data_IF_961544078507
#
_entry.id   IF_961544078507
#
_cell.length_a   1.000
_cell.length_b   1.000
_cell.length_c   1.000
_cell.angle_alpha   90.00
_cell.angle_beta   90.00
_cell.angle_gamma   90.00
#
_symmetry.space_group_name_H-M   'P 1'
#
loop_
_entity.id
_entity.type
_entity.pdbx_description
1 polymer ?
#
# COMPACT_ATOMS: atom_id res chain seq x y z
N UNK A 1 26.50 -4.44 2.89
CA UNK A 1 26.60 -3.97 0.94
C UNK A 1 26.40 -2.44 1.00
N UNK A 2 27.00 -1.84 0.25
CA UNK A 2 26.30 -0.41 0.14
C UNK A 2 25.55 -1.00 -0.85
N UNK A 3 24.46 -0.01 -1.07
CA UNK A 3 23.46 -0.01 -2.08
C UNK A 3 24.45 1.06 -3.61
N UNK A 4 24.24 0.12 -4.96
CA UNK A 4 25.01 0.75 -5.92
C UNK A 4 24.38 2.30 -6.58
N UNK A 5 24.86 3.51 -6.23
CA UNK A 5 23.41 5.02 -6.65
C UNK A 5 22.81 4.98 -7.27
N UNK A 6 23.67 3.99 -8.52
CA UNK A 6 22.70 4.08 -10.03
C UNK A 6 21.63 3.44 -9.92
N UNK A 7 21.52 1.82 -9.31
CA UNK A 7 20.53 0.79 -9.10
C UNK A 7 19.66 1.60 -7.93
N UNK A 8 20.23 2.33 -6.37
CA UNK A 8 18.93 2.88 -5.97
C UNK A 8 18.54 3.78 -6.52
N UNK A 9 19.03 4.37 -7.77
CA UNK A 9 18.63 5.59 -8.23
C UNK A 9 17.51 4.84 -9.02
N UNK A 10 17.96 4.00 -9.65
CA UNK A 10 16.65 3.77 -10.57
C UNK A 10 15.68 2.54 -9.98
N UNK A 11 15.80 2.68 -8.75
CA UNK A 11 14.43 1.37 -7.60
C UNK A 11 13.67 3.14 -7.67
N UNK A 12 14.21 3.91 -6.65
CA UNK A 12 13.43 5.04 -6.29
C UNK A 12 12.67 5.60 -7.29
N UNK A 13 13.09 6.07 -8.71
CA UNK A 13 12.04 6.31 -9.90
C UNK A 13 11.50 5.78 -10.49
N UNK A 14 11.60 4.19 -10.66
CA UNK A 14 10.33 3.25 -10.81
C UNK A 14 9.78 3.09 -9.77
N UNK A 15 9.58 3.38 -8.36
CA UNK A 15 9.05 3.47 -7.38
C UNK A 15 7.55 4.63 -7.50
N UNK A 16 8.98 5.46 -7.82
CA UNK A 16 7.98 6.79 -8.00
C UNK A 16 7.12 6.80 -8.93
N UNK A 17 7.11 6.52 -9.97
CA UNK A 17 6.77 6.00 -11.59
C UNK A 17 5.03 5.30 -11.14
N UNK A 18 5.63 4.20 -10.85
CA UNK A 18 4.79 3.48 -10.48
C UNK A 18 3.81 3.60 -9.62
N UNK A 19 4.04 4.07 -8.49
CA UNK A 19 3.02 4.46 -7.30
C UNK A 19 2.06 5.98 -7.99
N UNK A 20 3.07 6.72 -7.96
CA UNK A 20 2.25 7.97 -9.34
C UNK A 20 1.05 7.32 -9.94
N UNK A 21 1.31 6.30 -11.43
CA UNK A 21 0.66 5.75 -11.88
C UNK A 21 -0.73 5.12 -11.08
N UNK A 22 -0.20 4.07 -10.19
CA UNK A 22 -1.35 3.34 -9.64
C UNK A 22 -2.14 4.39 -8.76
N UNK A 23 -1.30 5.84 -7.89
CA UNK A 23 -2.22 6.66 -7.61
C UNK A 23 -3.27 7.74 -7.85
N UNK A 24 -2.68 7.61 -9.75
CA UNK A 24 -3.67 8.58 -10.43
C UNK A 24 -4.86 7.31 -10.81
N UNK A 25 -4.44 6.09 -10.87
CA UNK A 25 -5.48 5.30 -11.35
C UNK A 25 -6.42 5.28 -10.34
N UNK A 26 -6.22 5.29 -9.05
CA UNK A 26 -6.69 4.88 -7.85
C UNK A 26 -7.50 6.20 -7.24
N UNK A 27 -6.91 7.17 -7.63
CA UNK A 27 -7.85 8.80 -7.62
C UNK A 27 -8.97 9.03 -8.48
N UNK A 28 -8.53 8.26 -9.66
CA UNK A 28 -9.90 8.52 -10.78
C UNK A 28 -11.36 7.35 -10.68
N UNK A 29 -10.52 6.15 -10.54
CA UNK A 29 -11.42 4.80 -11.41
C UNK A 29 -11.32 3.71 -9.63
N UNK A 30 -10.83 4.24 -8.23
CA UNK A 30 -10.99 3.43 -7.64
C UNK A 30 -10.56 2.71 -7.11
N UNK A 31 -9.45 1.96 -8.07
CA UNK A 31 -9.57 0.93 -8.76
C UNK A 31 -7.95 0.75 -9.41
N UNK A 32 -7.22 0.00 -9.20
CA UNK A 32 -5.81 -0.33 -9.34
C UNK A 32 -5.91 -1.66 -10.88
N UNK A 33 -5.97 -1.60 -11.64
CA UNK A 33 -5.94 -3.35 -12.23
C UNK A 33 -4.44 -3.75 -11.79
N UNK A 34 -4.93 -5.58 -11.67
CA UNK A 34 -3.67 -6.35 -12.00
C UNK A 34 -2.59 -6.34 -12.03
N UNK A 35 -2.98 -6.04 -13.97
CA UNK A 35 -1.74 -5.75 -14.91
C UNK A 35 -0.71 -4.72 -14.47
N UNK A 36 -1.40 -3.87 -13.78
CA UNK A 36 -0.54 -3.00 -13.57
C UNK A 36 0.92 -3.21 -12.31
N UNK A 37 -0.13 -4.22 -11.43
CA UNK A 37 1.51 -4.61 -10.48
C UNK A 37 2.06 -5.84 -10.62
N UNK A 38 1.22 -6.26 -12.01
CA UNK A 38 2.69 -7.79 -12.59
C UNK A 38 3.45 -7.17 -13.43
N UNK A 39 3.43 -6.02 -14.09
CA UNK A 39 3.72 -5.47 -15.07
C UNK A 39 5.00 -4.52 -14.81
N UNK A 40 5.30 -3.96 -13.11
CA UNK A 40 6.16 -3.35 -12.52
C UNK A 40 6.93 -4.40 -11.59
N UNK A 41 5.91 -5.96 -11.34
CA UNK A 41 6.81 -6.87 -10.65
C UNK A 41 8.26 -7.47 -11.63
N UNK A 42 7.73 -7.40 -12.35
CA UNK A 42 9.18 -7.85 -13.66
C UNK A 42 10.28 -7.11 -13.90
N UNK A 43 10.15 -6.15 -13.72
CA UNK A 43 11.74 -4.86 -13.85
C UNK A 43 11.96 -5.11 -12.38
N UNK A 44 11.45 -4.96 -11.13
CA UNK A 44 11.58 -5.08 -10.07
C UNK A 44 12.26 -6.19 -9.33
N UNK A 45 12.36 -7.40 -9.57
CA UNK A 45 12.33 -8.78 -9.90
C UNK A 45 13.97 -9.42 -10.57
N UNK A 46 13.66 -8.35 -11.63
CA UNK A 46 15.19 -8.66 -12.75
C UNK A 46 16.07 -7.57 -12.02
N UNK A 47 15.81 -6.47 -11.22
CA UNK A 47 16.60 -5.39 -11.05
C UNK A 47 17.52 -6.25 -9.56
N UNK A 48 16.56 -6.65 -8.43
CA UNK A 48 17.01 -7.26 -7.85
C UNK A 48 17.99 -8.68 -7.89
N UNK A 49 17.52 -9.14 -8.84
CA UNK A 49 18.35 -10.86 -9.34
C UNK A 49 19.49 -10.08 -9.83
N UNK A 50 19.60 -9.31 -10.62
CA UNK A 50 20.86 -8.81 -11.14
C UNK A 50 21.84 -7.75 -9.84
N UNK A 51 21.50 -7.04 -9.36
CA UNK A 51 21.83 -6.58 -7.93
C UNK A 51 22.35 -7.81 -7.28
N UNK A 52 21.71 -8.54 -6.80
CA UNK A 52 22.12 -9.97 -6.20
C UNK A 52 23.43 -10.66 -7.44
N UNK A 53 23.56 -11.16 -7.99
CA UNK A 53 24.02 -11.58 -8.93
C UNK A 53 25.55 -10.93 -9.98
N UNK A 54 25.54 -9.78 -9.43
CA UNK A 54 26.49 -8.82 -9.87
C UNK A 54 27.85 -8.54 -8.84
N UNK A 55 26.97 -9.00 -7.31
CA UNK A 55 27.75 -8.98 -5.99
C UNK A 55 28.38 -9.98 -5.62
N UNK A 56 28.41 -11.23 -6.51
CA UNK A 56 28.55 -12.94 -6.48
C UNK A 56 28.13 -13.37 -5.24
N UNK A 57 26.93 -13.36 -4.83
CA UNK A 57 26.54 -13.64 -3.30
C UNK A 57 26.08 -15.09 -4.19
N UNK A 58 26.02 -16.00 -2.63
CA UNK A 58 25.70 -17.68 -2.93
C UNK A 58 24.74 -17.75 -3.88
N UNK A 59 24.36 -19.12 -4.10
CA UNK A 59 22.91 -19.42 -4.81
C UNK A 59 21.50 -19.31 -3.69
N UNK A 60 22.25 -19.82 -2.59
CA UNK A 60 20.81 -19.43 -1.57
C UNK A 60 19.95 -18.40 -1.77
N UNK A 61 21.15 -17.10 -2.07
CA UNK A 61 20.70 -15.18 -1.92
C UNK A 61 19.79 -15.43 -3.37
N UNK A 62 20.64 -15.51 -4.48
CA UNK A 62 19.57 -15.77 -5.94
C UNK A 62 18.39 -16.63 -5.62
N UNK A 63 18.21 -17.47 -4.58
CA UNK A 63 16.80 -18.54 -4.96
C UNK A 63 15.90 -17.54 -3.82
N UNK A 64 16.78 -17.10 -3.22
CA UNK A 64 15.43 -16.28 -2.34
C UNK A 64 14.63 -15.37 -3.42
N UNK A 65 14.92 -14.90 -4.38
CA UNK A 65 14.13 -13.82 -4.85
C UNK A 65 13.20 -14.46 -5.77
N UNK A 66 13.07 -15.54 -6.07
CA UNK A 66 12.30 -16.82 -6.19
C UNK A 66 11.09 -17.07 -5.36
N UNK A 67 12.04 -16.67 -4.16
CA UNK A 67 10.53 -16.86 -2.90
C UNK A 67 10.33 -15.75 -2.67
N UNK A 68 10.83 -14.56 -2.91
CA UNK A 68 9.66 -13.50 -2.78
C UNK A 68 8.87 -13.50 -4.33
N UNK A 69 9.22 -13.85 -5.12
CA UNK A 69 8.48 -13.58 -6.53
C UNK A 69 7.23 -14.56 -6.14
N UNK A 70 7.50 -15.65 -5.82
CA UNK A 70 6.31 -16.55 -5.52
C UNK A 70 5.36 -16.10 -4.66
N UNK A 71 6.33 -15.88 -3.60
CA UNK A 71 5.36 -15.08 -2.16
C UNK A 71 4.00 -13.74 -2.88
N UNK A 72 5.24 -13.07 -4.06
CA UNK A 72 4.20 -11.67 -4.77
C UNK A 72 3.59 -12.16 -5.54
N UNK A 73 3.50 -13.78 -5.96
CA UNK A 73 2.72 -14.30 -6.98
C UNK A 73 1.15 -14.86 -6.72
N UNK A 74 1.07 -14.56 -5.40
CA UNK A 74 0.00 -14.96 -4.53
C UNK A 74 -0.98 -14.24 -4.16
N UNK A 75 -0.51 -12.55 -4.81
CA UNK A 75 -1.60 -11.23 -4.98
C UNK A 75 -2.72 -11.78 -5.83
N UNK A 76 -2.47 -12.69 -7.20
CA UNK A 76 -2.51 -12.74 -8.54
C UNK A 76 -3.61 -14.27 -9.04
N UNK A 77 -2.56 -15.33 -8.42
CA UNK A 77 -2.52 -16.53 -8.91
C UNK A 77 -2.32 -17.45 -7.58
N UNK A 78 -3.64 -18.45 -7.37
CA UNK A 78 -3.41 -19.40 -6.30
C UNK A 78 -2.07 -20.27 -6.66
N UNK A 79 -1.26 -20.89 -5.52
CA UNK A 79 -0.21 -21.58 -5.86
C UNK A 79 -0.27 -23.03 -6.76
N UNK A 80 0.10 -23.21 -7.40
CA UNK A 80 0.42 -24.43 -8.30
C UNK A 80 -0.56 -25.88 -7.45
N UNK A 81 -1.27 -26.09 -7.34
CA UNK A 81 -1.64 -27.67 -7.37
C UNK A 81 -1.05 -28.97 -8.15
N UNK A 82 -0.20 -29.27 -7.16
CA UNK A 82 0.66 -30.57 -7.36
C UNK A 82 -0.36 -32.22 -8.39
N UNK A 83 -1.71 -31.98 -7.46
CA UNK A 83 -2.40 -33.00 -7.86
C UNK A 83 -2.76 -33.13 -9.13
N UNK A 84 -2.47 -32.20 -9.85
CA UNK A 84 -3.36 -32.18 -11.28
C UNK A 84 -2.10 -31.34 -12.30
N UNK A 85 -0.65 -31.67 -11.87
CA UNK A 85 0.76 -31.63 -12.04
C UNK A 85 0.57 -32.10 -14.03
N UNK A 86 0.12 -33.65 -14.09
CA UNK A 86 0.26 -33.70 -15.70
C UNK A 86 -0.51 -33.11 -16.30
N UNK A 87 -1.28 -32.09 -15.86
CA UNK A 87 -2.09 -31.18 -16.86
C UNK A 87 -2.34 -29.86 -16.86
N UNK A 88 -0.87 -29.56 -16.21
CA UNK A 88 -0.47 -28.07 -15.41
C UNK A 88 -0.06 -27.18 -17.35
N UNK A 89 -0.62 -26.32 -17.12
CA UNK A 89 -0.33 -25.47 -18.19
C UNK A 89 0.85 -24.75 -18.43
N UNK A 90 1.76 -23.86 -19.33
CA UNK A 90 3.44 -23.34 -18.87
C UNK A 90 2.98 -22.27 -17.93
N UNK A 91 1.92 -21.51 -17.32
CA UNK A 91 1.72 -20.58 -16.77
C UNK A 91 2.23 -21.18 -15.07
N UNK A 92 1.05 -22.30 -14.67
CA UNK A 92 1.30 -23.34 -13.56
C UNK A 92 2.63 -24.39 -13.41
N UNK A 93 3.54 -24.34 -15.13
CA UNK A 93 4.28 -25.36 -14.61
C UNK A 93 5.25 -24.01 -14.31
N UNK A 94 5.74 -22.83 -14.88
CA UNK A 94 6.55 -22.01 -15.00
C UNK A 94 6.43 -21.69 -13.05
N UNK A 95 5.03 -21.13 -12.45
CA UNK A 95 5.00 -20.70 -11.51
C UNK A 95 5.18 -21.64 -10.22
N UNK A 96 5.46 -22.51 -10.52
CA UNK A 96 5.70 -24.12 -9.57
C UNK A 96 7.57 -24.14 -9.38
N UNK A 97 8.01 -24.07 -10.74
CA UNK A 97 9.14 -24.11 -10.70
C UNK A 97 9.81 -22.77 -10.04
N UNK A 98 9.26 -21.53 -10.35
CA UNK A 98 9.73 -20.47 -9.04
C UNK A 98 9.45 -20.89 -7.81
N UNK A 99 7.88 -21.55 -7.09
CA UNK A 99 8.05 -21.96 -5.78
C UNK A 99 9.18 -22.58 -5.56
N UNK A 100 9.76 -23.84 -6.46
CA UNK A 100 10.52 -24.73 -5.83
C UNK A 100 11.96 -24.08 -5.68
N UNK A 101 12.16 -23.76 -6.63
CA UNK A 101 13.87 -22.76 -6.64
C UNK A 101 13.27 -22.30 -5.50
N UNK A 102 12.42 -20.83 -4.91
CA UNK A 102 12.29 -20.31 -3.97
C UNK A 102 12.58 -21.34 -2.53
N UNK A 103 11.85 -22.19 -2.47
CA UNK A 103 11.96 -23.60 -1.37
C UNK A 103 13.38 -23.83 -1.18
N UNK A 104 14.17 -23.90 -2.29
CA UNK A 104 15.79 -24.45 -1.91
C UNK A 104 16.30 -23.64 -1.75
N UNK A 105 16.04 -21.83 -2.16
CA UNK A 105 16.88 -21.06 -1.31
C UNK A 105 16.69 -20.84 -0.27
N UNK A 106 15.14 -21.32 0.52
CA UNK A 106 15.11 -21.21 1.94
C UNK A 106 15.35 -21.91 2.57
N UNK A 107 15.51 -23.28 1.85
CA UNK A 107 16.12 -24.46 2.76
C UNK A 107 17.70 -24.46 2.89
N UNK A 108 17.83 -23.93 1.91
CA UNK A 108 19.74 -23.84 1.73
C UNK A 108 20.28 -22.71 2.49
N UNK A 109 19.93 -21.30 2.66
CA UNK A 109 20.30 -20.84 2.79
C UNK A 109 20.14 -21.13 4.81
N UNK A 110 18.80 -21.65 5.03
CA UNK A 110 18.66 -21.99 6.38
C UNK A 110 19.75 -23.16 6.80
N UNK A 111 19.85 -23.81 6.60
CA UNK A 111 21.17 -24.63 6.72
C UNK A 111 22.51 -24.59 6.54
N UNK A 112 23.16 -23.09 5.75
CA UNK A 112 24.07 -22.57 5.90
C UNK A 112 24.25 -21.28 6.65
N UNK A 113 23.14 -21.08 7.42
CA UNK A 113 23.14 -19.76 8.31
C UNK A 113 22.64 -19.70 9.31
N UNK A 114 22.63 -21.54 9.84
CA UNK A 114 21.43 -21.44 11.06
C UNK A 114 22.77 -21.19 12.55
N UNK A 115 23.80 -20.68 12.76
CA UNK A 115 24.26 -20.76 13.80
C UNK A 115 25.15 -18.96 13.73
N UNK A 116 23.91 -18.10 12.69
CA UNK A 116 24.07 -17.19 13.50
C UNK A 116 23.37 -16.50 14.60
N UNK A 117 23.47 -15.71 15.44
CA UNK A 117 22.76 -14.91 16.93
C UNK A 117 22.05 -13.74 16.22
N UNK A 118 20.75 -13.72 16.34
CA UNK A 118 19.96 -12.82 15.89
C UNK A 118 20.56 -11.03 16.58
N UNK A 119 21.40 -10.81 18.09
CA UNK A 119 21.95 -9.85 18.23
C UNK A 119 23.39 -9.48 17.36
N UNK A 120 23.99 -10.85 17.04
CA UNK A 120 25.10 -10.10 15.92
C UNK A 120 24.65 -9.89 14.91
N UNK A 121 23.44 -10.25 14.04
CA UNK A 121 22.68 -9.76 12.72
C UNK A 121 22.47 -8.68 12.94
N UNK A 122 21.99 -8.23 14.19
CA UNK A 122 21.76 -6.36 14.09
C UNK A 122 22.65 -5.36 14.64
N UNK A 123 23.35 -6.26 15.48
CA UNK A 123 24.82 -5.24 15.30
C UNK A 123 25.76 -5.08 14.07
N UNK A 124 25.25 -5.77 13.00
CA UNK A 124 26.19 -6.06 12.07
C UNK A 124 27.58 -6.83 11.77
N UNK A 125 27.32 -7.37 13.30
CA UNK A 125 28.88 -8.38 13.46
C UNK A 125 29.51 -9.82 12.15
N UNK A 126 28.25 -9.47 11.66
CA UNK A 126 27.76 -10.92 10.55
C UNK A 126 28.11 -11.39 9.34
N UNK A 127 28.28 -11.71 8.37
CA UNK A 127 29.10 -11.83 7.16
C UNK A 127 28.06 -11.44 6.16
N UNK A 128 28.64 -10.62 5.26
CA UNK A 128 27.45 -9.84 4.19
C UNK A 128 26.35 -10.56 3.66
N UNK A 129 26.81 -12.26 3.34
CA UNK A 129 25.79 -13.14 2.81
C UNK A 129 24.95 -13.47 3.68
N UNK A 130 25.31 -13.86 4.87
CA UNK A 130 24.46 -14.36 5.95
C UNK A 130 23.49 -13.60 6.38
N UNK A 131 23.89 -12.02 6.35
CA UNK A 131 22.78 -10.40 7.10
C UNK A 131 22.17 -10.21 5.55
N UNK A 132 22.39 -10.92 4.22
CA UNK A 132 21.52 -10.70 3.17
C UNK A 132 20.58 -11.82 3.23
N UNK A 133 21.00 -13.02 3.66
CA UNK A 133 20.24 -13.99 3.34
C UNK A 133 19.29 -13.97 4.08
N UNK A 134 19.02 -13.75 5.79
CA UNK A 134 18.31 -12.55 6.89
C UNK A 134 17.21 -11.63 6.20
N UNK A 135 17.72 -10.43 5.59
CA UNK A 135 17.33 -10.11 5.15
C UNK A 135 15.96 -10.24 4.14
N UNK A 136 16.28 -10.66 3.36
CA UNK A 136 15.48 -11.41 2.18
C UNK A 136 14.15 -12.21 2.67
N UNK A 137 14.81 -13.09 4.07
CA UNK A 137 13.83 -13.64 4.74
C UNK A 137 12.92 -12.78 5.71
N UNK A 138 13.34 -11.97 6.09
CA UNK A 138 12.57 -10.61 7.19
C UNK A 138 11.88 -10.03 5.61
N UNK A 139 12.17 -9.82 4.44
CA UNK A 139 11.04 -9.32 3.76
C UNK A 139 10.39 -10.46 3.45
N UNK A 140 10.35 -11.56 3.05
CA UNK A 140 9.66 -13.07 2.86
C UNK A 140 8.50 -12.94 3.76
N UNK A 141 8.66 -12.81 5.40
CA UNK A 141 7.62 -12.75 6.14
C UNK A 141 6.84 -11.37 6.31
N UNK A 142 7.33 -10.57 6.12
CA UNK A 142 6.59 -9.07 5.64
C UNK A 142 5.77 -9.36 4.43
N UNK A 143 6.01 -9.73 3.45
CA UNK A 143 5.08 -10.30 2.69
C UNK A 143 4.10 -11.02 3.08
N UNK A 144 4.22 -11.83 3.82
CA UNK A 144 2.84 -12.97 3.96
C UNK A 144 2.28 -12.36 5.21
N UNK A 145 3.26 -11.13 6.00
CA UNK A 145 1.97 -10.59 6.95
C UNK A 145 0.90 -9.37 6.27
N UNK A 146 1.52 -9.16 5.24
CA UNK A 146 0.47 -8.61 4.44
C UNK A 146 -0.59 -8.67 3.59
N UNK A 147 -0.35 -10.58 3.30
CA UNK A 147 -0.88 -11.29 2.34
C UNK A 147 -2.13 -11.50 3.48
N UNK A 148 -1.83 -12.02 5.01
CA UNK A 148 -2.53 -12.18 6.21
C UNK A 148 -3.48 -11.44 6.34
N UNK A 149 -2.66 -10.28 6.33
CA UNK A 149 -3.88 -9.21 6.88
C UNK A 149 -4.47 -8.20 5.82
N UNK A 150 -4.24 -8.95 4.64
CA UNK A 150 -5.85 -9.30 3.67
C UNK A 150 -6.35 -9.84 3.53
N UNK A 151 -6.12 -11.28 3.82
CA UNK A 151 -7.07 -12.25 3.99
C UNK A 151 -8.14 -12.30 5.53
N UNK A 152 -7.37 -11.50 6.70
CA UNK A 152 -8.13 -11.37 7.66
C UNK A 152 -8.92 -9.94 7.70
N UNK A 153 -8.79 -9.64 6.49
CA UNK A 153 -9.74 -8.36 6.39
C UNK A 153 -9.64 -7.38 7.33
N UNK A 154 -7.89 -6.77 7.92
CA UNK A 154 -7.41 -5.85 8.54
C UNK A 154 -7.05 -4.67 7.53
N UNK A 155 -6.75 -5.16 6.33
CA UNK A 155 -6.37 -4.20 5.23
C UNK A 155 -7.31 -4.38 4.09
N UNK A 156 -8.28 -3.36 4.04
CA UNK A 156 -9.20 -4.18 3.07
C UNK A 156 -9.38 -3.59 1.82
N UNK A 157 -8.12 -3.21 1.20
CA UNK A 157 -7.62 -2.62 -0.22
C UNK A 157 -6.72 -3.65 -0.47
N UNK A 158 -6.89 -4.42 -1.93
CA UNK A 158 -5.94 -5.79 -2.19
C UNK A 158 -5.15 -4.85 -3.00
N UNK A 159 -5.35 -3.49 -3.54
CA UNK A 159 -4.67 -2.80 -4.32
C UNK A 159 -3.60 -1.84 -3.17
N UNK A 160 -3.53 -1.90 -2.09
CA UNK A 160 -2.89 -0.93 -1.13
C UNK A 160 -1.98 -2.21 -0.77
N UNK A 161 -2.28 -3.82 -0.50
CA UNK A 161 -1.61 -4.81 -0.23
C UNK A 161 -0.83 -5.41 -1.39
N UNK A 162 -0.67 -5.04 -2.67
CA UNK A 162 -0.35 -5.39 -3.83
C UNK A 162 0.99 -4.43 -3.69
N UNK A 163 0.40 -3.15 -3.70
CA UNK A 163 1.45 -2.20 -3.19
C UNK A 163 2.67 -2.41 -2.28
N UNK A 164 2.59 -2.75 -1.45
CA UNK A 164 3.48 -2.68 -0.18
C UNK A 164 3.97 -4.43 -0.82
N UNK A 165 3.39 -4.77 -1.16
CA UNK A 165 4.48 -6.65 -1.23
C UNK A 165 5.23 -5.74 -2.36
N UNK A 166 4.85 -5.01 -3.57
CA UNK A 166 5.63 -4.68 -4.63
C UNK A 166 7.16 -3.82 -3.87
N UNK A 167 6.62 -3.09 -3.16
CA UNK A 167 7.84 -2.28 -2.46
C UNK A 167 8.58 -3.35 -1.88
N UNK A 168 8.05 -4.43 -0.92
CA UNK A 168 8.98 -5.20 -0.39
C UNK A 168 9.70 -6.13 -1.01
N UNK A 169 9.42 -6.52 -2.28
CA UNK A 169 9.85 -7.33 -3.45
C UNK A 169 11.11 -6.17 -3.90
N UNK A 170 11.07 -4.75 -4.09
CA UNK A 170 12.03 -3.90 -4.37
C UNK A 170 12.79 -3.33 -3.41
N UNK A 171 12.43 -3.10 -2.01
CA UNK A 171 13.15 -3.00 -0.99
C UNK A 171 12.96 -3.84 0.04
N UNK A 172 13.71 -5.50 -0.06
CA UNK A 172 13.57 -6.53 0.97
C UNK A 172 14.47 -5.93 2.00
N UNK A 173 15.49 -4.96 2.66
CA UNK A 173 15.91 -4.20 3.74
C UNK A 173 16.13 -2.67 3.56
N UNK A 174 16.29 -2.28 4.49
CA UNK A 174 17.04 -1.05 4.31
C UNK A 174 18.13 -0.42 3.71
N UNK A 175 19.28 -1.82 3.66
CA UNK A 175 20.22 -1.31 2.55
C UNK A 175 20.48 -1.45 0.78
N UNK A 176 18.76 -1.31 0.67
CA UNK A 176 18.79 -1.18 -1.02
C UNK A 176 18.03 -0.07 -0.93
N UNK A 177 17.81 0.81 0.23
CA UNK A 177 17.72 2.04 0.34
C UNK A 177 18.66 3.27 0.62
N UNK A 178 18.38 4.34 -0.02
CA UNK A 178 19.71 5.31 -0.13
C UNK A 178 19.59 5.78 1.54
N UNK A 179 21.04 6.14 2.12
CA UNK A 179 21.15 6.69 3.33
C UNK A 179 20.19 7.83 3.65
N UNK A 180 19.64 8.24 5.02
CA UNK A 180 18.61 8.95 5.02
C UNK A 180 19.05 10.45 5.71
N UNK A 181 19.07 11.17 5.13
CA UNK A 181 19.53 12.83 4.95
C UNK A 181 18.98 13.43 6.46
N UNK A 182 18.23 12.98 7.42
CA UNK A 182 17.87 13.34 8.68
C UNK A 182 18.42 12.42 9.73
N UNK A 183 18.30 11.49 9.43
CA UNK A 183 18.64 10.16 10.13
C UNK A 183 20.22 9.31 10.52
N UNK A 184 20.50 9.97 11.10
CA UNK A 184 21.96 9.10 11.78
C UNK A 184 21.10 8.31 12.33
N UNK A 185 21.45 6.81 11.96
CA UNK A 185 21.36 5.65 12.99
C UNK A 185 22.34 5.06 13.72
N UNK A 186 22.54 5.31 15.02
CA UNK A 186 22.83 4.38 16.18
C UNK A 186 22.18 3.18 15.98
N UNK A 187 22.58 1.89 15.83
CA UNK A 187 22.27 0.42 15.71
C UNK A 187 20.97 0.16 16.38
N UNK A 188 19.63 0.86 15.75
CA UNK A 188 18.52 0.87 16.30
C UNK A 188 17.83 -0.13 15.06
N UNK A 189 17.45 -1.13 15.95
CA UNK A 189 16.42 -1.85 15.22
C UNK A 189 15.30 -1.41 14.07
N UNK A 190 15.14 -1.21 12.99
CA UNK A 190 14.19 -0.54 11.95
C UNK A 190 13.55 -2.05 11.60
N UNK A 191 12.41 -1.32 11.57
CA UNK A 191 11.07 -2.09 10.96
C UNK A 191 11.60 -2.02 8.76
N UNK A 192 10.40 -2.80 8.67
CA UNK A 192 11.08 -3.30 7.40
C UNK A 192 10.50 -2.26 6.38
N UNK A 193 11.24 -1.57 5.20
CA UNK A 193 11.07 -0.16 4.40
C UNK A 193 9.69 -0.17 3.76
N UNK A 194 8.53 -1.31 3.90
CA UNK A 194 7.50 -1.19 3.26
C UNK A 194 6.12 -1.09 4.55
N UNK A 195 7.06 -1.49 5.44
CA UNK A 195 6.13 -1.41 6.91
C UNK A 195 6.37 0.18 7.43
N UNK A 196 7.30 1.00 7.04
CA UNK A 196 7.83 2.07 7.03
C UNK A 196 6.65 3.29 6.30
N UNK A 197 6.98 2.51 5.17
CA UNK A 197 6.47 3.22 4.34
C UNK A 197 4.62 3.63 4.50
N UNK A 198 4.04 2.28 5.16
CA UNK A 198 2.91 2.09 5.55
C UNK A 198 2.61 3.05 6.49
N UNK A 199 3.20 3.02 7.40
CA UNK A 199 3.42 4.13 8.99
C UNK A 199 3.47 5.12 8.21
N UNK A 200 4.08 5.71 6.92
CA UNK A 200 3.99 7.15 6.81
C UNK A 200 3.17 7.58 5.97
N UNK A 201 2.24 6.61 5.63
CA UNK A 201 1.03 6.88 4.97
C UNK A 201 0.23 6.47 5.46
N UNK A 202 -0.05 6.21 7.25
CA UNK A 202 -1.01 6.12 7.89
C UNK A 202 -0.76 7.73 8.38
N UNK A 203 0.04 8.42 8.72
CA UNK A 203 0.48 9.38 9.02
C UNK A 203 -0.06 10.61 8.24
N UNK A 204 0.29 10.00 6.96
CA UNK A 204 -0.24 11.50 5.82
C UNK A 204 -1.50 11.54 5.80
N UNK A 205 -2.12 10.26 5.89
CA UNK A 205 -3.78 9.82 5.91
C UNK A 205 -4.34 10.48 7.19
N UNK A 206 -3.97 10.66 8.10
CA UNK A 206 -4.67 11.66 9.60
C UNK A 206 -4.70 12.81 9.35
N UNK A 207 -3.56 13.24 8.28
CA UNK A 207 -3.34 14.84 7.91
C UNK A 207 -4.49 15.40 7.03
N UNK A 208 -5.64 14.00 6.62
CA UNK A 208 -6.14 14.25 5.28
C UNK A 208 -8.10 15.12 6.14
N UNK A 209 -8.07 14.48 7.44
CA UNK A 209 -9.19 15.37 7.91
C UNK A 209 -9.04 16.69 8.72
N UNK A 210 -8.07 17.59 8.98
CA UNK A 210 -7.48 18.62 9.20
C UNK A 210 -7.27 19.33 8.24
N UNK A 211 -7.13 18.90 6.68
CA UNK A 211 -6.82 19.69 5.45
C UNK A 211 -8.55 19.78 4.75
N UNK A 212 -9.11 18.76 4.89
CA UNK A 212 -10.91 19.27 4.41
C UNK A 212 -11.33 19.96 5.15
N UNK A 213 -11.39 19.84 6.77
CA UNK A 213 -11.30 21.08 7.56
C UNK A 213 -11.31 22.37 6.84
N UNK A 214 -10.17 22.78 7.09
CA UNK A 214 -9.44 23.69 6.65
C UNK A 214 -10.12 24.49 5.05
N UNK A 215 -10.30 23.53 4.51
CA UNK A 215 -10.77 23.43 3.04
C UNK A 215 -12.42 24.00 3.24
N UNK A 216 -13.19 23.57 4.01
CA UNK A 216 -14.48 23.97 4.32
C UNK A 216 -14.67 25.39 5.11
N UNK A 217 -13.76 25.60 5.68
CA UNK A 217 -13.38 26.78 6.43
C UNK A 217 -13.13 27.68 5.16
N UNK A 218 -12.06 27.46 4.88
CA UNK A 218 -11.91 28.73 3.67
C UNK A 218 -13.09 29.39 1.98
N UNK A 219 -13.85 27.88 2.16
CA UNK A 219 -15.01 28.26 1.08
C UNK A 219 -16.33 28.57 2.00
N UNK A 220 -16.15 28.90 3.64
CA UNK A 220 -17.51 29.24 4.06
C UNK A 220 -18.91 28.70 4.55
N UNK A 221 -18.10 26.95 4.17
CA UNK A 221 -19.39 26.19 4.67
C UNK A 221 -20.08 26.01 5.22
N UNK A 222 -19.27 26.62 6.26
CA UNK A 222 -19.53 25.70 8.25
C UNK A 222 -20.36 27.39 8.62
N UNK A 223 -21.29 27.14 8.98
CA UNK A 223 -22.47 28.45 9.38
C UNK A 223 -23.05 27.49 10.64
N UNK A 224 -22.85 26.35 11.21
CA UNK A 224 -23.50 25.67 12.45
C UNK A 224 -22.38 24.47 12.96
N UNK A 225 -22.89 24.57 14.23
CA UNK A 225 -21.95 23.30 15.18
C UNK A 225 -22.45 21.70 14.40
N UNK A 226 -23.85 21.92 13.70
CA UNK A 226 -23.23 20.34 13.21
C UNK A 226 -22.70 20.72 11.97
N UNK A 227 -22.84 21.39 11.15
CA UNK A 227 -21.98 21.88 10.29
C UNK A 227 -20.03 21.39 10.26
N UNK A 228 -19.83 21.91 11.76
CA UNK A 228 -18.79 21.69 12.35
C UNK A 228 -18.14 20.50 11.89
N UNK A 229 -19.03 19.45 12.87
CA UNK A 229 -18.93 17.65 12.65
C UNK A 229 -18.40 17.40 11.37
N UNK A 230 -19.65 17.67 10.61
CA UNK A 230 -19.26 17.58 9.08
C UNK A 230 -18.27 17.73 7.90
N UNK A 231 -17.74 18.82 8.52
CA UNK A 231 -16.48 19.67 7.99
C UNK A 231 -15.42 18.93 8.14
N UNK A 232 -15.31 18.01 9.55
CA UNK A 232 -14.05 17.24 9.57
C UNK A 232 -14.05 16.06 8.93
N UNK A 233 -14.91 15.63 7.79
CA UNK A 233 -14.95 14.06 7.47
C UNK A 233 -15.46 14.31 5.75
N UNK A 234 -16.31 15.34 5.49
CA UNK A 234 -16.98 15.55 4.37
C UNK A 234 -16.58 16.80 3.78
N UNK A 235 -16.75 16.69 2.42
CA UNK A 235 -17.14 18.40 1.67
C UNK A 235 -18.62 18.75 1.63
N UNK A 236 -18.91 20.12 1.19
CA UNK A 236 -19.92 20.30 0.82
C UNK A 236 -19.85 20.39 -0.78
N UNK A 237 -20.81 20.58 -1.00
CA UNK A 237 -20.80 20.47 -3.29
C UNK A 237 -22.15 20.89 -3.00
N UNK A 238 -21.92 21.81 -4.57
CA UNK A 238 -23.70 21.91 -5.15
C UNK A 238 -23.69 20.53 -5.61
N UNK A 239 -25.18 20.64 -5.93
CA UNK A 239 -26.06 19.00 -6.21
C UNK A 239 -25.35 19.08 -7.89
N UNK A 240 -25.46 20.32 -8.14
CA UNK A 240 -24.91 20.26 -10.03
C UNK A 240 -24.13 19.59 -10.28
N UNK A 241 -22.64 19.13 -9.52
CA UNK A 241 -21.32 19.01 -9.64
C UNK A 241 -21.37 17.27 -9.04
N UNK A 242 -22.32 16.56 -8.70
CA UNK A 242 -22.54 15.15 -8.18
C UNK A 242 -22.58 14.52 -9.23
N UNK A 243 -22.81 14.67 -10.31
CA UNK A 243 -22.99 13.53 -11.27
C UNK A 243 -22.02 12.93 -11.96
N UNK A 244 -21.03 12.46 -11.73
CA UNK A 244 -19.85 11.77 -12.10
C UNK A 244 -19.11 11.13 -11.24
N UNK A 245 -18.94 11.57 -9.72
CA UNK A 245 -17.90 11.20 -9.14
C UNK A 245 -18.17 10.09 -7.79
N UNK A 246 -17.78 9.39 -8.05
CA UNK A 246 -18.08 8.35 -6.76
C UNK A 246 -18.51 8.49 -5.11
N UNK A 247 -18.92 9.17 -5.14
CA UNK A 247 -19.27 9.89 -3.58
C UNK A 247 -20.43 9.81 -3.00
N UNK A 248 -20.58 9.32 -1.76
CA UNK A 248 -21.01 9.17 -0.98
C UNK A 248 -22.25 10.56 -0.69
N UNK A 249 -23.22 10.41 -0.59
CA UNK A 249 -23.85 11.77 -0.08
C UNK A 249 -24.55 11.62 1.02
N UNK A 250 -24.23 12.47 2.37
CA UNK A 250 -24.24 12.38 3.70
C UNK A 250 -26.01 13.09 4.18
N UNK A 251 -26.54 13.90 2.74
CA UNK A 251 -27.31 15.13 3.17
C UNK A 251 -28.54 13.77 2.91
N UNK A 252 -29.65 13.98 3.13
CA UNK A 252 -30.71 12.77 3.46
C UNK A 252 -32.10 13.69 3.78
N UNK A 253 -33.14 13.39 3.30
CA UNK A 253 -34.54 13.87 3.80
C UNK A 253 -35.32 12.49 4.79
N UNK A 254 -35.81 13.15 5.49
CA UNK A 254 -36.25 12.30 6.59
C UNK A 254 -37.83 13.12 7.01
N UNK A 255 -38.61 11.97 6.81
CA UNK A 255 -39.90 12.54 7.16
C UNK A 255 -40.13 12.43 8.36
N UNK A 256 -40.41 12.91 9.53
CA UNK A 256 -40.25 12.74 10.96
C UNK A 256 -41.72 13.90 11.43
N UNK A 257 -42.62 12.87 12.24
CA UNK A 257 -44.57 13.41 12.31
C UNK A 257 -44.65 14.12 11.33
N UNK A 258 -44.42 13.89 9.93
CA UNK A 258 -45.54 14.74 8.93
C UNK A 258 -44.16 15.81 8.85
N UNK A 259 -43.47 16.36 9.07
CA UNK A 259 -42.80 17.15 8.47
C UNK A 259 -41.38 16.66 7.58
N UNK A 260 -41.29 16.91 6.75
CA UNK A 260 -40.08 16.82 6.14
C UNK A 260 -38.99 17.59 6.58
N UNK A 261 -37.87 17.13 6.81
CA UNK A 261 -36.38 17.33 7.12
C UNK A 261 -35.44 16.91 7.07
N UNK A 262 -34.04 17.84 6.44
CA UNK A 262 -33.25 17.47 5.67
C UNK A 262 -32.20 17.56 6.66
N UNK A 263 -31.44 16.24 7.02
CA UNK A 263 -30.66 16.07 7.82
C UNK A 263 -29.34 15.38 7.67
N UNK A 264 -28.32 15.99 8.11
CA UNK A 264 -27.03 15.31 7.75
C UNK A 264 -26.35 14.34 8.76
N UNK A 265 -26.18 12.82 7.56
CA UNK A 265 -25.91 11.90 8.45
C UNK A 265 -24.15 12.00 8.48
N UNK A 266 -23.59 11.24 9.79
CA UNK A 266 -21.94 11.13 9.75
C UNK A 266 -21.70 10.03 8.63
N UNK A 267 -22.94 8.74 8.70
CA UNK A 267 -22.18 7.67 8.12
C UNK A 267 -23.61 7.62 6.19
N UNK A 268 -22.84 6.89 5.33
CA UNK A 268 -24.34 6.68 4.16
C UNK A 268 -25.29 5.84 4.40
N UNK A 269 -26.04 5.62 3.93
CA UNK A 269 -26.97 4.45 3.96
C UNK A 269 -26.48 3.46 2.71
N UNK A 270 -26.62 1.64 3.51
CA UNK A 270 -25.92 1.34 2.93
C UNK A 270 -27.40 0.43 2.15
N UNK A 271 -27.85 1.07 1.29
CA UNK A 271 -28.55 1.06 0.12
C UNK A 271 -28.05 0.61 -1.12
N UNK A 272 -27.88 -0.64 -1.57
CA UNK A 272 -27.03 -1.01 -2.96
C UNK A 272 -27.56 0.35 -3.76
N UNK A 273 -26.96 1.52 -4.28
CA UNK A 273 -28.07 2.66 -4.79
C UNK A 273 -27.32 1.84 -6.43
N UNK A 274 -28.25 1.81 -7.08
CA UNK A 274 -28.17 2.03 -8.20
C UNK A 274 -27.97 3.49 -8.60
N UNK A 275 -27.34 3.92 -9.92
CA UNK A 275 -27.14 5.34 -10.68
C UNK A 275 -28.93 5.77 -10.32
N UNK A 276 -29.91 5.19 -11.08
CA UNK A 276 -30.93 6.15 -10.77
C UNK A 276 -31.49 5.51 -9.58
N UNK A 277 -30.74 5.17 -8.53
CA UNK A 277 -31.33 5.57 -7.25
C UNK A 277 -30.60 6.89 -6.58
N UNK A 278 -29.50 6.98 -7.09
CA UNK A 278 -28.99 8.36 -6.96
C UNK A 278 -29.49 9.61 -7.09
N UNK A 279 -30.16 9.09 -8.38
CA UNK A 279 -30.75 10.59 -9.33
C UNK A 279 -32.34 11.12 -8.36
N UNK A 280 -32.78 9.98 -8.04
CA UNK A 280 -34.25 10.02 -7.21
C UNK A 280 -33.83 11.01 -6.45
N UNK A 281 -32.65 10.20 -5.24
CA UNK A 281 -32.76 10.83 -4.30
C UNK A 281 -31.94 12.91 -4.19
N UNK A 282 -31.28 12.66 -5.06
CA UNK A 282 -30.86 14.20 -5.47
C UNK A 282 -32.12 14.76 -6.12
N UNK A 283 -32.75 14.10 -6.60
CA UNK A 283 -34.18 15.22 -7.06
C UNK A 283 -35.40 15.02 -6.01
N UNK A 284 -35.51 14.34 -5.27
CA UNK A 284 -36.09 14.97 -4.20
C UNK A 284 -35.40 16.48 -3.02
N UNK A 285 -34.44 15.87 -3.04
CA UNK A 285 -33.20 17.17 -2.48
C UNK A 285 -33.32 18.33 -3.17
N UNK A 286 -33.24 18.89 -4.31
CA UNK A 286 -33.29 19.69 -5.32
C UNK A 286 -34.73 20.37 -5.06
N UNK A 287 -35.90 19.38 -5.22
CA UNK A 287 -37.26 19.85 -5.09
C UNK A 287 -37.61 20.51 -4.12
N UNK A 288 -36.75 20.16 -2.59
CA UNK A 288 -37.18 20.91 -1.54
C UNK A 288 -35.92 22.17 -1.63
N UNK A 289 -35.39 22.65 -2.14
CA UNK A 289 -34.68 23.87 -2.40
C UNK A 289 -33.25 24.13 -1.92
N UNK A 290 -32.12 22.51 -1.48
CA UNK A 290 -31.50 22.10 -1.37
C UNK A 290 -30.34 22.56 -2.74
N UNK A 291 -29.67 23.79 -2.66
CA UNK A 291 -28.57 23.72 -3.32
C UNK A 291 -27.19 23.49 -3.08
N UNK A 292 -26.72 23.02 -1.97
CA UNK A 292 -25.95 22.34 -1.29
C UNK A 292 -25.93 20.63 -0.47
N UNK A 293 -25.42 20.28 -0.64
CA UNK A 293 -24.77 18.77 -0.27
C UNK A 293 -23.62 18.61 0.76
N UNK A 294 -23.71 17.27 1.54
CA UNK A 294 -22.15 17.12 2.12
C UNK A 294 -22.11 15.86 1.48
N UNK A 295 -21.00 15.53 1.00
CA UNK A 295 -20.47 14.50 0.93
C UNK A 295 -18.97 14.10 0.88
N UNK A 296 -19.56 12.68 1.68
CA UNK A 296 -18.03 11.90 1.88
C UNK A 296 -17.07 11.39 0.70
N UNK A 297 -16.44 12.22 0.28
CA UNK A 297 -15.28 11.30 -0.65
C UNK A 297 -14.23 10.34 0.05
N UNK A 298 -14.79 8.87 -0.96
CA UNK A 298 -13.60 7.83 -0.75
C UNK A 298 -11.70 9.04 -1.18
N UNK A 299 -11.25 8.33 0.12
CA UNK A 299 -9.61 8.67 0.22
C UNK A 299 -8.83 7.58 -0.42
N UNK A 300 -8.58 7.31 -1.33
CA UNK A 300 -7.45 6.76 -1.92
C UNK A 300 -6.31 6.01 -1.14
N UNK A 301 -5.86 4.98 -0.38
CA UNK A 301 -4.58 4.78 0.16
C UNK A 301 -3.73 4.78 -0.42
N UNK A 302 -3.77 4.41 -1.88
CA UNK A 302 -2.44 4.83 -2.59
C UNK A 302 -1.75 5.79 -2.86
N UNK A 303 -2.41 7.09 -2.92
CA UNK A 303 -2.41 8.39 -3.05
C UNK A 303 -1.45 8.64 -1.61
N UNK A 304 -1.79 8.29 -0.28
CA UNK A 304 -0.95 8.06 0.47
C UNK A 304 0.28 7.53 0.42
N UNK A 305 0.39 6.58 -0.09
CA UNK A 305 1.52 5.67 -0.20
C UNK A 305 2.10 6.17 -1.11
N UNK A 306 2.04 7.27 -1.91
CA UNK A 306 2.46 7.60 -3.26
C UNK A 306 3.50 9.03 -2.26
N UNK A 307 2.56 9.48 -1.69
CA UNK A 307 3.33 10.47 -0.80
C UNK A 307 4.33 10.85 0.07
N UNK A 308 3.79 9.16 0.94
CA UNK A 308 5.09 8.30 2.08
C UNK A 308 6.27 8.47 1.40
N UNK A 309 6.37 7.88 0.12
CA UNK A 309 7.63 7.65 -0.71
C UNK A 309 8.33 8.82 -0.31
N UNK A 310 8.26 10.09 -0.03
CA UNK A 310 9.13 11.23 0.06
C UNK A 310 9.94 10.90 2.02
N UNK A 311 8.50 11.19 2.95
CA UNK A 311 8.94 11.03 4.29
C UNK A 311 10.08 10.02 4.41
N UNK A 312 9.72 8.78 3.90
CA UNK A 312 10.67 7.53 3.65
C UNK A 312 12.01 7.77 3.90
N UNK A 313 12.09 8.13 2.51
CA UNK A 313 13.77 9.20 1.83
C UNK A 313 14.33 9.45 2.72
N UNK A 314 13.78 10.64 3.33
CA UNK A 314 14.19 12.06 3.92
C UNK A 314 14.51 11.24 5.77
N UNK A 315 13.62 10.93 5.92
CA UNK A 315 13.46 10.65 7.48
C UNK A 315 13.48 9.02 7.41
N UNK A 316 13.18 8.45 6.68
CA UNK A 316 13.89 6.45 7.20
C UNK A 316 12.45 6.44 8.18
N UNK A 317 12.79 5.30 9.11
CA UNK A 317 11.97 4.75 9.86
C UNK A 317 11.19 5.43 10.86
N UNK A 318 9.92 5.95 10.47
CA UNK A 318 9.53 6.60 12.01
C UNK A 318 9.54 5.50 13.35
N UNK A 319 9.26 4.98 13.64
CA UNK A 319 9.46 4.22 14.89
C UNK A 319 11.11 4.52 15.65
N UNK A 320 12.14 4.15 14.54
CA UNK A 320 13.11 4.31 15.17
C UNK A 320 13.13 6.00 15.61
N UNK A 321 12.71 7.09 15.13
CA UNK A 321 12.57 8.37 15.38
C UNK A 321 11.84 8.58 16.73
N UNK A 322 11.10 7.79 16.87
CA UNK A 322 10.50 8.20 18.23
C UNK A 322 11.24 7.25 19.62
N UNK A 323 11.66 6.36 19.51
CA UNK A 323 12.33 5.66 20.27
C UNK A 323 14.15 5.77 20.93
N UNK A 324 13.96 7.19 19.70
CA UNK A 324 15.38 8.06 20.47
C UNK A 324 15.20 8.80 21.97
#
# INVERSE_FOLDING_TARGET
MGADPLITTVRISMLAICMAAAARSDYYTLTVRDWHWIKWGAPTALLLGLELASNDVGFANIAMVFALIAAFSYCFMPPPDISIAKNWDGVQASLFLTYAIGFAGLLGGASSHHDVELVDLIVGEESAEATLWWSLLGALITIVVFIYAWRLRLIQGSADVKALVLVTLMFPSWAFLPDQMFLQTDSIPRIPPSMALFIWAGAAFILAAPLIFVQNLSLGNISSIQDLKMAWHATKKPISDIGESPSWILTDVIENEGEIAVVNRILPIRKPISEAGVSLDLEALHSMGVEHVWVATKHPFIVYLFFAILPLLLFGDPISSIIK
#
